data_IF_250873785027
#
_entry.id   IF_250873785027
#
_cell.length_a   1.000
_cell.length_b   1.000
_cell.length_c   1.000
_cell.angle_alpha   90.00
_cell.angle_beta   90.00
_cell.angle_gamma   90.00
#
_symmetry.space_group_name_H-M   'P 1'
#
loop_
_entity.id
_entity.type
_entity.pdbx_description
1 polymer ?
#
# COMPACT_ATOMS: atom_id res chain seq x y z
N UNK A 1 -25.63 1.12 -0.95
CA UNK A 1 -25.27 0.52 -0.02
C UNK A 1 -24.22 -1.00 -0.93
N UNK A 2 -25.42 -1.65 -1.65
CA UNK A 2 -25.14 -2.82 -2.15
C UNK A 2 -23.27 -2.59 -3.05
N UNK A 3 -23.25 -2.04 -4.14
CA UNK A 3 -22.54 -1.40 -4.87
C UNK A 3 -20.89 -1.34 -3.89
N UNK A 4 -21.16 -0.28 -2.77
CA UNK A 4 -19.69 -0.22 -1.77
C UNK A 4 -19.25 -0.88 -0.93
N UNK A 5 -20.40 -2.05 -0.51
CA UNK A 5 -19.68 -3.03 0.05
C UNK A 5 -18.93 -3.77 -1.01
N UNK A 6 -19.10 -4.50 -2.20
CA UNK A 6 -18.31 -4.98 -3.40
C UNK A 6 -17.63 -4.69 -3.45
N UNK A 7 -17.26 -2.98 -3.50
CA UNK A 7 -15.56 -2.75 -3.86
C UNK A 7 -15.33 -2.87 -2.53
N UNK A 8 -15.96 -2.74 -1.17
CA UNK A 8 -14.85 -3.27 -0.14
C UNK A 8 -14.13 -4.46 -0.01
N UNK A 9 -15.05 -5.82 -0.36
CA UNK A 9 -14.68 -7.06 -0.44
C UNK A 9 -13.36 -7.05 -1.59
N UNK A 10 -13.76 -6.56 -2.80
CA UNK A 10 -12.76 -6.90 -3.60
C UNK A 10 -11.75 -5.68 -3.31
N UNK A 11 -11.29 -4.80 -2.84
CA UNK A 11 -10.26 -4.05 -2.56
C UNK A 11 -9.78 -5.00 -1.13
N UNK A 12 -10.86 -5.91 -0.09
CA UNK A 12 -10.36 -6.73 0.73
C UNK A 12 -9.32 -8.00 0.28
N UNK A 13 -10.14 -8.19 -0.56
CA UNK A 13 -9.53 -9.89 -1.39
C UNK A 13 -8.01 -9.29 -2.10
N UNK A 14 -7.94 -8.14 -2.93
CA UNK A 14 -6.63 -7.96 -3.88
C UNK A 14 -5.51 -7.81 -2.47
N UNK A 15 -5.80 -7.07 -1.04
CA UNK A 15 -4.44 -7.10 0.12
C UNK A 15 -4.45 -8.62 0.51
N UNK A 16 -4.83 -9.86 -0.01
CA UNK A 16 -4.64 -10.87 0.41
C UNK A 16 -3.72 -11.67 -0.51
N UNK A 17 -3.23 -10.76 -1.61
CA UNK A 17 -2.00 -11.57 -2.16
C UNK A 17 -0.94 -11.57 -1.27
N UNK A 18 -0.65 -12.92 -0.50
CA UNK A 18 -0.01 -13.51 0.29
C UNK A 18 1.55 -13.50 -0.03
N UNK A 19 2.59 -13.02 0.08
CA UNK A 19 3.82 -13.06 0.06
C UNK A 19 4.20 -15.03 0.11
N UNK A 20 4.87 -15.59 -0.86
CA UNK A 20 4.81 -16.78 -1.39
C UNK A 20 6.38 -16.66 -0.92
N UNK A 21 6.60 -17.89 -0.16
CA UNK A 21 8.14 -17.92 0.10
C UNK A 21 8.21 -19.17 0.10
N UNK A 22 9.41 -20.02 -0.17
CA UNK A 22 10.05 -21.52 -0.04
C UNK A 22 10.32 -21.79 0.98
N UNK A 23 10.17 -23.12 2.00
CA UNK A 23 10.64 -23.27 2.97
C UNK A 23 11.81 -23.91 2.48
N UNK A 24 13.21 -23.67 3.32
CA UNK A 24 14.27 -24.51 3.55
C UNK A 24 14.28 -24.65 5.27
N UNK A 25 14.91 -25.37 5.29
CA UNK A 25 15.00 -26.71 6.67
C UNK A 25 15.65 -27.60 7.09
N UNK A 26 16.06 -27.83 8.17
CA UNK A 26 17.17 -29.05 7.96
C UNK A 26 17.98 -29.07 9.80
N UNK A 27 18.33 -29.79 9.82
CA UNK A 27 19.38 -29.93 11.03
C UNK A 27 20.80 -29.71 10.59
N UNK A 28 21.49 -28.96 11.53
CA UNK A 28 23.44 -28.91 11.91
C UNK A 28 23.71 -30.48 12.35
N UNK A 29 24.85 -30.62 12.09
CA UNK A 29 25.71 -31.51 12.62
C UNK A 29 27.60 -31.48 12.27
N UNK A 30 28.24 -31.50 13.69
CA UNK A 30 29.42 -31.49 13.39
C UNK A 30 29.75 -33.10 12.72
N UNK A 31 30.76 -32.54 12.30
CA UNK A 31 31.33 -33.93 11.02
C UNK A 31 31.40 -35.12 11.64
N UNK A 32 32.25 -34.70 12.99
CA UNK A 32 32.35 -36.41 14.25
C UNK A 32 31.58 -36.92 14.83
N UNK A 33 30.48 -36.01 14.89
CA UNK A 33 29.52 -36.54 16.08
C UNK A 33 27.80 -36.32 15.07
N UNK A 34 27.56 -37.63 14.44
CA UNK A 34 26.32 -37.17 13.53
C UNK A 34 25.07 -37.95 13.85
N UNK A 35 24.93 -38.57 15.37
CA UNK A 35 23.99 -38.61 15.71
C UNK A 35 23.22 -37.85 16.61
N UNK A 36 23.95 -36.97 16.69
CA UNK A 36 22.71 -35.84 17.70
C UNK A 36 23.17 -34.09 16.57
N UNK A 37 21.72 -33.65 16.88
CA UNK A 37 22.23 -32.18 16.15
C UNK A 37 23.05 -31.03 17.17
N UNK A 38 24.01 -30.52 16.67
CA UNK A 38 24.88 -29.47 16.64
C UNK A 38 24.17 -28.14 17.51
N UNK A 39 23.80 -28.49 18.78
CA UNK A 39 23.10 -27.12 19.27
C UNK A 39 24.31 -25.04 19.26
N UNK A 40 23.58 -24.26 19.56
CA UNK A 40 23.75 -23.42 19.29
C UNK A 40 24.86 -22.96 18.34
N UNK A 41 24.27 -23.19 17.12
CA UNK A 41 25.09 -22.81 16.15
C UNK A 41 24.19 -21.45 15.33
N UNK A 42 25.24 -20.87 14.31
CA UNK A 42 24.31 -19.66 13.36
C UNK A 42 24.34 -19.95 12.20
N UNK A 43 23.16 -20.07 11.72
CA UNK A 43 23.34 -20.12 10.50
C UNK A 43 22.91 -18.92 9.61
N UNK A 44 23.50 -18.67 8.40
CA UNK A 44 23.63 -17.83 7.74
C UNK A 44 23.44 -17.83 6.28
N UNK A 45 22.25 -17.32 5.61
CA UNK A 45 21.83 -17.68 3.93
C UNK A 45 22.15 -16.19 3.38
N UNK A 46 22.13 -16.63 2.49
CA UNK A 46 22.97 -14.57 1.37
C UNK A 46 22.21 -15.31 -0.13
N UNK A 47 22.19 -14.37 -0.62
CA UNK A 47 21.56 -14.38 -2.06
C UNK A 47 22.43 -13.65 -2.92
N UNK A 48 22.77 -14.03 -3.95
CA UNK A 48 24.07 -13.39 -4.76
C UNK A 48 24.83 -12.72 -4.29
N UNK A 49 25.23 -12.64 -2.82
CA UNK A 49 26.19 -11.54 -2.12
C UNK A 49 25.05 -10.20 -1.97
N UNK A 50 23.91 -10.21 -1.68
CA UNK A 50 23.49 -8.82 -1.59
C UNK A 50 22.28 -8.94 -0.43
N UNK A 51 21.44 -10.21 -0.66
CA UNK A 51 20.67 -10.36 1.01
C UNK A 51 21.23 -10.98 1.76
N UNK A 52 21.28 -11.10 3.27
CA UNK A 52 21.68 -12.03 4.68
C UNK A 52 20.52 -12.02 5.32
N UNK A 53 20.46 -13.40 5.64
CA UNK A 53 19.52 -13.36 6.85
C UNK A 53 20.22 -14.09 7.95
N UNK A 54 19.78 -14.10 8.69
CA UNK A 54 20.68 -14.92 10.47
C UNK A 54 19.53 -15.62 11.02
N UNK A 55 19.94 -17.07 11.69
CA UNK A 55 19.08 -17.49 12.15
C UNK A 55 19.88 -18.42 13.23
N UNK A 56 19.44 -17.50 14.52
CA UNK A 56 20.45 -18.59 15.88
C UNK A 56 19.76 -20.06 16.22
N UNK A 57 20.63 -21.03 15.44
CA UNK A 57 19.75 -22.59 15.74
C UNK A 57 20.53 -23.03 17.12
N UNK A 58 19.26 -23.02 18.58
CA UNK A 58 19.76 -23.23 19.87
C UNK A 58 19.38 -25.01 20.02
N UNK A 59 18.45 -25.07 19.41
CA UNK A 59 18.23 -26.44 19.85
C UNK A 59 18.87 -27.71 18.57
N UNK A 60 19.74 -26.94 17.39
CA UNK A 60 20.39 -27.25 16.20
C UNK A 60 19.36 -27.96 15.09
N UNK A 61 18.00 -26.72 14.79
CA UNK A 61 17.77 -27.31 14.18
C UNK A 61 17.40 -25.58 13.81
N UNK A 62 17.20 -25.29 12.18
CA UNK A 62 16.74 -24.15 11.21
C UNK A 62 15.65 -24.53 10.74
N UNK A 63 15.54 -22.90 9.97
CA UNK A 63 14.28 -22.34 8.99
C UNK A 63 14.36 -21.49 8.47
N UNK A 64 13.76 -21.01 7.21
CA UNK A 64 13.83 -19.91 6.39
C UNK A 64 12.69 -19.94 5.88
N UNK A 65 11.93 -18.81 5.26
CA UNK A 65 11.22 -18.97 4.50
C UNK A 65 11.94 -17.97 3.11
N UNK A 66 12.24 -18.11 2.17
CA UNK A 66 13.42 -17.30 0.83
C UNK A 66 12.21 -17.43 -0.38
N UNK A 67 12.50 -16.48 -1.22
CA UNK A 67 12.24 -16.06 -2.45
C UNK A 67 12.93 -17.51 -3.17
N UNK A 68 11.80 -17.63 -4.60
CA UNK A 68 12.84 -18.56 -6.14
C UNK A 68 14.21 -17.59 -5.90
N UNK A 69 15.13 -18.28 -5.99
CA UNK A 69 16.49 -17.67 -6.25
C UNK A 69 17.27 -18.53 -5.94
N UNK A 70 18.96 -17.86 -6.14
CA UNK A 70 20.29 -18.70 -5.62
C UNK A 70 20.61 -18.12 -4.54
N UNK A 71 21.23 -19.52 -3.56
CA UNK A 71 21.99 -19.20 -2.47
C UNK A 71 23.23 -19.75 -1.79
N UNK A 72 23.82 -19.46 -1.16
CA UNK A 72 24.81 -19.83 -0.20
C UNK A 72 24.09 -20.04 1.14
N UNK A 73 24.22 -20.88 1.61
CA UNK A 73 24.13 -21.17 2.96
C UNK A 73 25.21 -21.66 3.71
N UNK A 74 25.47 -20.63 4.94
CA UNK A 74 26.81 -20.98 5.74
C UNK A 74 26.16 -21.50 7.12
N UNK A 75 26.42 -22.20 7.57
CA UNK A 75 26.58 -22.68 9.70
C UNK A 75 27.78 -22.29 10.30
N UNK A 76 27.92 -21.95 11.18
CA UNK A 76 29.04 -21.46 12.30
C UNK A 76 28.68 -22.05 13.36
N UNK A 77 29.62 -22.73 14.04
CA UNK A 77 29.73 -22.62 15.92
C UNK A 77 30.95 -22.08 15.99
N UNK A 78 30.48 -21.30 17.40
CA UNK A 78 31.62 -20.67 17.74
C UNK A 78 31.59 -21.48 19.49
N UNK A 79 32.87 -21.83 19.60
CA UNK A 79 33.15 -22.26 21.50
C UNK A 79 33.77 -20.91 22.30
N UNK A 80 33.65 -20.42 22.99
CA UNK A 80 34.88 -19.17 23.70
C UNK A 80 34.46 -18.35 22.87
N UNK A 81 34.01 -18.00 21.56
CA UNK A 81 33.71 -16.70 20.50
C UNK A 81 34.72 -16.86 19.59
N UNK A 82 35.70 -17.83 19.66
CA UNK A 82 36.17 -18.50 18.69
C UNK A 82 35.68 -19.60 17.82
N UNK A 83 35.61 -19.08 16.26
CA UNK A 83 34.86 -20.18 15.27
C UNK A 83 35.79 -21.48 15.27
N UNK A 84 34.82 -22.07 15.71
CA UNK A 84 35.60 -24.34 15.93
C UNK A 84 34.98 -24.96 14.65
N UNK A 85 33.80 -24.51 14.41
CA UNK A 85 33.23 -25.33 12.89
C UNK A 85 32.61 -24.65 12.12
N UNK A 86 32.88 -24.88 10.82
CA UNK A 86 31.77 -24.11 9.72
C UNK A 86 31.52 -24.85 8.71
N UNK A 87 30.50 -24.90 8.01
CA UNK A 87 30.06 -25.61 6.98
C UNK A 87 29.38 -24.10 6.02
N UNK A 88 29.61 -25.08 4.54
CA UNK A 88 29.10 -24.02 3.69
C UNK A 88 28.20 -24.76 2.83
N UNK A 89 26.96 -24.96 1.75
CA UNK A 89 26.09 -25.34 0.96
C UNK A 89 25.89 -24.22 0.10
N UNK A 90 25.56 -24.82 -1.36
CA UNK A 90 24.58 -24.11 -2.11
C UNK A 90 23.21 -24.46 -2.88
N UNK A 91 22.49 -23.32 -2.73
CA UNK A 91 21.02 -23.96 -2.79
C UNK A 91 20.14 -23.21 -3.85
N UNK A 92 19.60 -23.69 -4.47
CA UNK A 92 18.53 -23.33 -5.66
C UNK A 92 17.20 -23.76 -5.68
N UNK A 93 16.58 -22.34 -5.40
CA UNK A 93 14.78 -22.88 -5.73
C UNK A 93 13.94 -21.97 -6.29
N UNK A 94 13.47 -22.77 -6.94
CA UNK A 94 12.82 -22.51 -8.45
C UNK A 94 11.49 -22.25 -8.15
N UNK A 95 10.65 -22.48 -7.33
CA UNK A 95 9.19 -22.20 -7.19
C UNK A 95 9.19 -21.66 -5.49
N UNK A 96 7.73 -21.10 -5.54
CA UNK A 96 7.99 -20.03 -4.12
C UNK A 96 7.10 -21.22 -2.99
N UNK A 97 6.77 -21.91 -3.70
CA UNK A 97 6.18 -23.05 -2.76
C UNK A 97 6.57 -24.37 -2.59
N UNK A 98 7.86 -24.26 -2.87
CA UNK A 98 8.97 -25.20 -2.53
C UNK A 98 9.71 -25.61 -1.09
N UNK A 99 9.50 -26.82 -0.51
CA UNK A 99 10.20 -27.17 0.15
C UNK A 99 10.90 -27.96 0.45
N UNK A 100 12.40 -27.07 0.94
CA UNK A 100 13.78 -28.01 0.71
C UNK A 100 13.72 -28.60 2.34
N UNK A 101 14.30 -29.83 2.86
CA UNK A 101 15.49 -30.39 3.39
C UNK A 101 16.60 -30.64 3.39
N UNK A 102 17.36 -29.58 3.88
CA UNK A 102 18.90 -29.79 3.69
C UNK A 102 19.61 -29.93 5.37
N UNK A 103 20.16 -30.75 5.09
CA UNK A 103 21.06 -30.97 6.72
C UNK A 103 22.63 -29.86 6.50
N UNK A 104 22.91 -29.65 7.18
CA UNK A 104 24.43 -28.99 7.23
C UNK A 104 25.46 -29.92 8.13
N UNK A 105 26.57 -30.16 7.24
CA UNK A 105 27.83 -30.68 8.50
C UNK A 105 28.76 -29.76 8.31
N UNK A 106 29.02 -29.69 9.74
CA UNK A 106 30.20 -28.09 10.40
C UNK A 106 31.85 -29.48 10.36
N UNK A 107 32.56 -28.73 9.58
CA UNK A 107 33.94 -29.16 9.70
C UNK A 107 34.95 -28.13 10.71
N UNK A 108 36.13 -28.59 10.53
CA UNK A 108 36.67 -27.70 11.55
C UNK A 108 37.38 -26.14 10.64
N UNK A 109 37.19 -25.17 10.81
CA UNK A 109 37.75 -23.95 10.28
C UNK A 109 39.44 -24.29 9.22
N UNK A 110 39.76 -24.13 8.11
CA UNK A 110 40.58 -24.01 7.77
C UNK A 110 41.24 -22.52 7.75
N UNK A 111 42.62 -22.85 8.36
CA UNK A 111 43.68 -21.83 8.10
C UNK A 111 43.39 -20.09 8.26
N UNK A 112 42.74 -19.85 6.84
CA UNK A 112 41.95 -18.95 6.39
C UNK A 112 40.76 -18.21 6.98
N UNK A 113 40.17 -18.95 7.76
CA UNK A 113 38.43 -18.56 8.30
C UNK A 113 38.59 -18.87 9.51
N UNK A 114 39.57 -18.43 10.67
CA UNK A 114 39.22 -18.30 12.00
C UNK A 114 38.73 -17.04 11.90
N UNK A 115 37.77 -16.93 12.76
CA UNK A 115 37.19 -15.97 13.35
C UNK A 115 36.50 -15.84 14.50
N UNK A 116 36.83 -14.31 15.50
CA UNK A 116 36.14 -14.26 16.58
C UNK A 116 35.06 -13.32 17.09
N UNK A 117 34.25 -13.46 17.46
CA UNK A 117 32.70 -12.95 17.77
C UNK A 117 32.49 -11.58 18.26
N UNK A 118 34.02 -11.51 19.06
CA UNK A 118 34.25 -10.55 20.52
C UNK A 118 33.70 -11.22 21.87
N UNK A 119 32.83 -10.66 22.59
CA UNK A 119 31.98 -11.23 23.97
C UNK A 119 30.46 -11.19 24.00
N UNK A 120 30.28 -12.01 22.50
CA UNK A 120 28.61 -12.00 22.80
C UNK A 120 28.47 -13.08 22.76
N UNK A 121 27.28 -13.27 23.80
CA UNK A 121 26.67 -14.58 24.76
C UNK A 121 25.51 -15.18 23.83
N UNK A 122 26.04 -16.27 22.95
CA UNK A 122 24.97 -16.77 22.12
C UNK A 122 23.97 -17.88 23.18
N UNK A 123 24.05 -18.19 24.08
CA UNK A 123 23.36 -18.56 25.26
C UNK A 123 22.32 -18.40 26.31
N UNK A 124 22.19 -16.20 26.11
CA UNK A 124 21.93 -15.68 26.95
C UNK A 124 20.73 -15.81 26.44
N UNK A 125 19.53 -15.70 27.52
CA UNK A 125 18.07 -15.22 27.63
C UNK A 125 18.01 -13.66 26.82
N UNK A 126 17.59 -13.73 25.52
CA UNK A 126 17.45 -12.50 24.86
C UNK A 126 16.56 -11.93 25.65
N UNK A 127 16.73 -10.67 26.31
CA UNK A 127 15.74 -9.88 27.03
C UNK A 127 14.90 -9.29 25.78
N UNK A 128 13.98 -10.29 25.22
CA UNK A 128 13.13 -9.40 24.22
C UNK A 128 12.02 -8.77 25.07
N UNK A 129 12.43 -7.45 25.60
CA UNK A 129 11.42 -6.38 26.10
C UNK A 129 10.28 -6.54 24.55
N UNK A 130 9.13 -7.99 25.51
CA UNK A 130 7.92 -7.83 24.36
C UNK A 130 7.50 -6.57 24.18
N UNK A 131 7.40 -5.79 23.17
CA UNK A 131 6.96 -4.75 22.61
C UNK A 131 5.20 -4.83 23.02
N UNK A 132 4.94 -4.19 24.05
CA UNK A 132 3.47 -4.23 24.84
C UNK A 132 2.43 -4.10 23.70
N UNK A 133 2.61 -4.51 22.10
CA UNK A 133 1.38 -4.46 21.19
C UNK A 133 -0.14 -4.21 21.61
N UNK A 134 -0.52 -4.98 22.56
CA UNK A 134 -1.66 -5.09 22.96
C UNK A 134 -1.99 -3.58 23.26
N UNK A 135 -1.89 -2.45 23.75
CA UNK A 135 -1.92 -0.79 23.82
C UNK A 135 -1.97 -0.62 22.30
N UNK A 136 -1.40 -0.50 21.49
CA UNK A 136 -0.87 -0.22 20.22
C UNK A 136 -2.03 -0.94 19.37
N UNK A 137 -2.18 -2.28 19.61
CA UNK A 137 -3.53 -2.69 19.04
C UNK A 137 -5.16 -2.30 19.40
N UNK A 138 -5.27 -2.27 20.84
CA UNK A 138 -6.46 -1.92 21.32
C UNK A 138 -6.20 -0.35 20.84
N UNK A 139 -5.83 0.37 20.90
CA UNK A 139 -5.74 2.44 20.29
C UNK A 139 -5.93 1.88 18.81
N UNK A 140 -5.75 1.22 18.31
CA UNK A 140 -6.30 1.30 16.56
C UNK A 140 -7.62 0.43 16.49
N UNK A 141 -7.93 -0.39 17.32
CA UNK A 141 -9.13 -0.68 17.36
C UNK A 141 -10.50 0.58 17.82
N UNK A 142 -10.16 0.75 18.77
CA UNK A 142 -10.25 1.65 19.47
C UNK A 142 -11.13 2.82 18.33
N UNK A 143 -9.75 3.54 17.73
CA UNK A 143 -10.15 4.53 16.39
C UNK A 143 -10.78 4.05 15.25
N UNK A 144 -10.54 2.92 15.14
CA UNK A 144 -11.34 1.98 13.94
C UNK A 144 -13.09 1.74 14.37
N UNK A 145 -13.35 1.89 15.57
CA UNK A 145 -14.55 1.46 15.68
C UNK A 145 -15.29 3.33 16.26
N UNK A 146 -14.56 4.02 16.47
CA UNK A 146 -14.71 5.39 16.50
C UNK A 146 -15.19 5.50 15.21
N UNK A 147 -14.37 5.54 14.04
CA UNK A 147 -14.56 6.29 12.70
C UNK A 147 -15.95 5.06 12.10
N UNK A 148 -15.71 4.01 12.67
CA UNK A 148 -17.25 3.41 12.27
C UNK A 148 -18.55 3.92 13.00
N UNK A 149 -18.57 4.32 14.18
CA UNK A 149 -19.80 5.50 14.72
C UNK A 149 -20.22 6.54 14.33
N UNK A 150 -19.20 7.22 13.79
CA UNK A 150 -18.85 8.53 13.40
C UNK A 150 -19.74 8.54 11.73
N UNK A 151 -19.33 7.45 11.10
CA UNK A 151 -19.34 6.69 9.80
C UNK A 151 -21.23 6.53 9.97
N UNK A 152 -21.62 6.01 11.02
CA UNK A 152 -23.15 5.48 11.14
C UNK A 152 -23.50 6.84 11.55
N UNK A 153 -23.43 8.13 12.26
CA UNK A 153 -24.13 9.08 12.76
C UNK A 153 -24.47 10.08 11.41
N UNK A 154 -22.98 9.90 10.49
CA UNK A 154 -23.26 10.67 9.39
C UNK A 154 -24.47 10.19 8.57
N UNK A 155 -24.19 8.76 8.61
CA UNK A 155 -25.48 8.27 7.54
C UNK A 155 -27.15 8.30 8.03
N UNK A 156 -27.11 8.45 9.59
CA UNK A 156 -28.65 8.78 10.07
C UNK A 156 -29.05 10.15 9.69
N UNK A 157 -28.20 11.13 10.13
CA UNK A 157 -28.19 12.59 9.78
C UNK A 157 -28.14 12.65 8.57
N UNK A 158 -27.72 12.11 7.17
CA UNK A 158 -28.33 11.79 6.08
C UNK A 158 -30.00 11.35 5.51
N UNK A 159 -30.19 10.79 6.60
CA UNK A 159 -31.54 9.87 6.37
C UNK A 159 -32.20 11.45 6.75
N UNK A 160 -32.15 11.90 7.83
CA UNK A 160 -33.16 12.56 8.03
C UNK A 160 -33.26 14.11 7.33
N UNK A 161 -32.68 14.43 6.35
CA UNK A 161 -33.19 15.18 5.36
C UNK A 161 -33.96 14.63 4.05
N UNK A 162 -34.93 14.13 4.50
CA UNK A 162 -35.93 14.58 3.09
C UNK A 162 -37.34 15.79 3.49
N UNK A 163 -37.09 16.23 2.29
CA UNK A 163 -38.07 17.56 2.61
C UNK A 163 -39.41 16.87 2.67
N UNK A 164 -40.35 17.71 3.89
CA UNK A 164 -41.98 18.00 3.65
C UNK A 164 -42.27 18.42 2.97
N UNK A 165 -43.29 17.17 2.18
CA UNK A 165 -44.13 17.93 1.12
C UNK A 165 -45.35 18.21 1.98
N UNK A 166 -46.20 19.75 1.85
CA UNK A 166 -47.23 19.70 2.22
C UNK A 166 -48.05 19.85 2.04
N UNK A 167 -49.36 18.81 2.67
CA UNK A 167 -50.57 18.29 2.34
C UNK A 167 -51.64 19.63 2.20
N UNK A 168 -52.15 19.81 1.33
CA UNK A 168 -53.15 20.78 1.05
C UNK A 168 -54.37 19.87 0.13
N UNK A 169 -55.56 19.50 1.02
CA UNK A 169 -57.10 19.09 0.54
C UNK A 169 -57.57 20.22 -0.65
N UNK A 170 -57.94 19.70 -1.47
CA UNK A 170 -59.72 20.04 -2.21
C UNK A 170 -59.56 20.30 -3.34
N UNK A 171 -60.12 19.70 -4.57
CA UNK A 171 -59.95 18.90 -6.09
C UNK A 171 -60.28 20.13 -6.92
N UNK A 172 -59.83 20.96 -7.65
CA UNK A 172 -59.96 21.02 -9.43
C UNK A 172 -61.44 21.76 -9.76
N UNK A 173 -61.03 22.90 -11.07
CA UNK A 173 -60.74 22.24 -12.75
C UNK A 173 -59.68 23.41 -12.79
N UNK A 174 -59.09 23.03 -13.68
CA UNK A 174 -58.44 23.82 -14.91
C UNK A 174 -59.25 24.75 -15.81
N UNK A 175 -58.66 25.37 -17.02
CA UNK A 175 -57.41 25.96 -17.24
C UNK A 175 -57.31 27.57 -17.60
N UNK A 176 -56.40 28.00 -18.55
CA UNK A 176 -55.28 27.87 -18.84
C UNK A 176 -54.35 28.73 -19.43
N UNK A 177 -52.69 29.07 -19.64
CA UNK A 177 -52.19 29.61 -20.19
C UNK A 177 -50.85 30.72 -19.53
N UNK A 178 -49.94 31.14 -20.29
CA UNK A 178 -49.10 32.27 -20.48
C UNK A 178 -47.93 31.57 -19.21
N UNK A 179 -46.55 31.15 -19.47
CA UNK A 179 -45.20 31.89 -19.83
C UNK A 179 -45.20 32.86 -18.78
N UNK A 180 -44.27 32.82 -17.82
CA UNK A 180 -42.84 33.53 -17.29
C UNK A 180 -42.41 33.19 -16.28
N UNK A 181 -40.60 33.58 -16.42
CA UNK A 181 -39.73 33.36 -15.59
C UNK A 181 -39.78 33.84 -14.28
N UNK A 182 -38.55 32.76 -13.77
CA UNK A 182 -37.91 33.37 -12.21
C UNK A 182 -36.94 32.58 -12.33
N UNK A 183 -35.87 32.43 -12.82
CA UNK A 183 -35.08 33.31 -11.95
C UNK A 183 -34.81 32.85 -10.48
N UNK A 184 -33.74 32.21 -10.33
CA UNK A 184 -32.95 32.13 -9.51
C UNK A 184 -31.81 31.61 -9.14
N UNK A 185 -30.60 32.72 -9.44
CA UNK A 185 -29.43 32.06 -8.84
C UNK A 185 -29.11 31.99 -8.19
N UNK A 186 -27.96 30.65 -7.75
CA UNK A 186 -26.89 30.22 -6.77
C UNK A 186 -25.72 30.78 -7.39
N UNK A 187 -25.47 31.91 -7.35
CA UNK A 187 -23.96 31.96 -7.73
C UNK A 187 -22.79 30.61 -6.77
N UNK A 188 -22.05 30.29 -8.27
CA UNK A 188 -21.06 29.17 -7.58
C UNK A 188 -20.20 30.41 -7.17
N UNK A 189 -19.58 30.14 -5.92
CA UNK A 189 -18.41 30.73 -5.65
C UNK A 189 -16.84 30.10 -5.85
N UNK A 190 -16.57 30.65 -6.91
CA UNK A 190 -15.50 29.96 -7.83
C UNK A 190 -14.16 31.01 -7.44
N UNK A 191 -13.17 30.12 -7.29
CA UNK A 191 -11.74 30.74 -6.56
C UNK A 191 -11.55 31.51 -7.58
N UNK A 192 -10.29 32.40 -7.29
CA UNK A 192 -10.45 33.95 -7.97
C UNK A 192 -9.51 33.24 -9.29
N UNK A 193 -8.70 32.43 -8.61
CA UNK A 193 -7.68 32.05 -9.98
C UNK A 193 -8.98 30.72 -10.55
N UNK A 194 -9.59 30.06 -10.53
CA UNK A 194 -10.50 29.74 -11.49
C UNK A 194 -11.14 30.78 -12.43
N UNK A 195 -12.05 31.60 -11.85
CA UNK A 195 -12.30 32.66 -12.67
C UNK A 195 -11.34 33.03 -13.72
N UNK A 196 -10.05 33.59 -13.37
CA UNK A 196 -9.38 34.05 -14.22
C UNK A 196 -9.16 33.03 -15.29
N UNK A 197 -9.34 31.72 -15.04
CA UNK A 197 -8.63 30.87 -16.15
C UNK A 197 -10.24 30.72 -17.34
N UNK A 198 -11.08 30.64 -16.43
CA UNK A 198 -12.55 30.79 -17.10
C UNK A 198 -13.14 31.79 -17.96
N UNK A 199 -12.78 33.29 -17.49
CA UNK A 199 -13.07 34.38 -18.39
C UNK A 199 -12.04 34.53 -19.43
N UNK A 200 -10.57 33.66 -19.50
CA UNK A 200 -9.59 33.27 -20.69
C UNK A 200 -10.44 32.66 -21.79
N UNK A 201 -11.04 31.62 -21.02
CA UNK A 201 -11.74 30.77 -22.27
C UNK A 201 -12.81 31.45 -22.88
N UNK A 202 -14.04 32.12 -22.13
CA UNK A 202 -14.76 33.37 -22.35
C UNK A 202 -14.67 33.96 -23.71
N UNK A 203 -13.30 34.51 -23.44
CA UNK A 203 -13.04 36.18 -24.30
C UNK A 203 -12.40 35.37 -25.69
N UNK A 204 -11.93 33.90 -25.21
CA UNK A 204 -11.58 33.18 -26.98
C UNK A 204 -12.50 32.40 -27.31
N UNK A 205 -13.94 32.62 -27.45
CA UNK A 205 -15.06 32.23 -27.73
C UNK A 205 -15.58 31.31 -27.41
N UNK A 206 -15.51 30.78 -26.36
CA UNK A 206 -15.51 29.77 -25.48
C UNK A 206 -14.61 28.29 -26.03
N UNK A 207 -13.89 27.82 -26.80
CA UNK A 207 -13.20 27.11 -27.46
C UNK A 207 -11.92 27.34 -27.83
N UNK A 208 -11.15 26.56 -26.70
CA UNK A 208 -9.63 26.62 -26.94
C UNK A 208 -8.75 25.55 -26.70
N UNK A 209 -7.97 25.29 -27.07
CA UNK A 209 -6.97 24.37 -27.18
C UNK A 209 -6.29 24.59 -25.89
N UNK A 210 -6.24 23.05 -25.28
CA UNK A 210 -5.51 22.68 -24.13
C UNK A 210 -4.09 23.63 -24.29
N UNK A 211 -3.52 23.19 -25.30
CA UNK A 211 -2.09 23.88 -25.28
C UNK A 211 -1.80 25.34 -25.47
N UNK A 212 -3.17 26.01 -26.38
CA UNK A 212 -3.26 27.42 -26.32
C UNK A 212 -3.16 27.97 -25.15
N UNK A 213 -4.50 27.61 -24.24
CA UNK A 213 -4.81 27.75 -22.93
C UNK A 213 -3.60 28.33 -21.75
N UNK A 214 -2.41 26.99 -22.15
CA UNK A 214 -1.05 27.21 -21.46
C UNK A 214 -0.33 28.50 -21.85
N UNK A 215 0.01 29.03 -23.25
CA UNK A 215 0.32 29.97 -23.34
C UNK A 215 0.19 31.57 -23.07
N UNK A 216 -1.28 31.25 -22.46
CA UNK A 216 -1.56 32.27 -22.25
C UNK A 216 -1.83 32.85 -20.64
N UNK A 217 -1.52 32.07 -19.92
CA UNK A 217 -1.71 31.53 -18.56
C UNK A 217 -0.28 31.89 -18.16
N UNK A 218 -0.58 33.08 -16.71
CA UNK A 218 1.17 32.72 -15.90
C UNK A 218 1.53 31.00 -15.02
N UNK A 219 0.23 30.44 -15.25
CA UNK A 219 0.19 29.16 -14.58
C UNK A 219 1.10 28.16 -15.21
N UNK A 220 1.81 27.59 -14.47
CA UNK A 220 2.69 26.04 -14.88
C UNK A 220 1.40 24.64 -15.42
N UNK A 221 2.05 24.49 -16.65
CA UNK A 221 1.44 23.24 -16.85
C UNK A 221 0.21 22.12 -16.23
N UNK A 222 1.44 21.65 -15.35
CA UNK A 222 0.64 21.01 -14.32
C UNK A 222 -0.73 21.49 -13.26
N UNK A 223 -0.06 22.90 -12.89
CA UNK A 223 -1.42 23.33 -12.41
C UNK A 223 -2.78 24.12 -13.42
N UNK A 224 -2.39 24.20 -14.68
CA UNK A 224 -3.48 24.62 -15.37
C UNK A 224 -4.33 22.98 -16.14
N UNK A 225 -3.82 21.96 -15.84
CA UNK A 225 -4.26 20.93 -16.05
C UNK A 225 -5.59 20.65 -14.47
N UNK A 226 -4.89 20.59 -13.19
CA UNK A 226 -6.18 20.40 -12.71
C UNK A 226 -7.19 21.96 -12.99
N UNK A 227 -6.82 22.80 -13.31
CA UNK A 227 -7.81 23.85 -12.98
C UNK A 227 -8.60 23.40 -14.16
N UNK A 228 -8.50 22.80 -15.40
CA UNK A 228 -9.36 22.59 -16.14
C UNK A 228 -10.29 20.86 -15.83
N UNK A 229 -9.63 20.20 -15.09
CA UNK A 229 -10.27 19.19 -14.67
C UNK A 229 -11.20 20.09 -13.13
N UNK A 230 -11.02 21.06 -12.65
CA UNK A 230 -12.22 21.47 -11.57
C UNK A 230 -13.06 21.72 -12.21
N UNK A 231 -13.07 23.22 -13.17
CA UNK A 231 -13.82 23.49 -13.96
C UNK A 231 -14.57 22.81 -14.52
N UNK A 232 -14.15 21.07 -15.61
CA UNK A 232 -14.96 20.29 -15.70
C UNK A 232 -16.05 19.97 -14.35
N UNK A 233 -15.69 19.54 -13.72
CA UNK A 233 -16.30 18.77 -12.32
C UNK A 233 -17.35 19.95 -12.36
N UNK A 234 -17.34 21.19 -12.36
CA UNK A 234 -17.90 22.22 -11.69
C UNK A 234 -19.37 22.31 -12.98
N UNK A 235 -18.58 21.65 -14.44
CA UNK A 235 -20.02 21.91 -15.00
C UNK A 235 -19.52 22.94 -16.11
N UNK A 236 -18.63 23.56 -15.83
CA UNK A 236 -18.22 25.33 -16.65
C UNK A 236 -17.52 24.66 -17.78
N UNK A 237 -16.72 23.89 -18.00
CA UNK A 237 -16.13 23.31 -19.41
C UNK A 237 -16.77 21.78 -19.68
N UNK A 238 -16.54 22.02 -20.84
CA UNK A 238 -16.33 20.91 -21.09
C UNK A 238 -14.91 19.84 -22.39
N UNK A 239 -14.56 18.73 -21.68
CA UNK A 239 -13.17 18.76 -22.64
C UNK A 239 -13.54 17.55 -23.77
N UNK A 240 -13.38 17.40 -24.64
CA UNK A 240 -13.18 16.78 -25.72
C UNK A 240 -12.06 16.42 -26.76
N UNK A 241 -12.15 15.78 -27.08
CA UNK A 241 -10.33 14.58 -27.87
C UNK A 241 -10.80 15.03 -29.02
N UNK A 242 -9.37 16.03 -29.84
CA UNK A 242 -9.18 16.07 -31.09
C UNK A 242 -7.85 15.76 -31.23
N UNK A 243 -7.61 13.81 -32.02
CA UNK A 243 -6.09 13.43 -32.24
C UNK A 243 -5.19 13.24 -31.21
N UNK A 244 -4.18 14.25 -31.07
CA UNK A 244 -3.31 13.87 -30.32
C UNK A 244 -3.73 15.28 -28.71
N UNK A 245 -4.39 16.57 -29.34
CA UNK A 245 -4.67 17.36 -28.39
C UNK A 245 -6.46 17.06 -27.54
N UNK A 246 -6.30 18.22 -27.05
CA UNK A 246 -7.17 18.10 -26.16
C UNK A 246 -8.03 19.73 -26.27
N UNK A 247 -9.35 19.56 -26.52
CA UNK A 247 -10.16 21.30 -26.90
C UNK A 247 -10.97 21.41 -25.88
N UNK A 248 -11.04 22.11 -25.12
CA UNK A 248 -11.91 22.86 -23.65
C UNK A 248 -12.66 23.63 -24.45
N UNK A 249 -14.21 23.28 -24.11
CA UNK A 249 -15.20 24.24 -24.98
C UNK A 249 -16.11 24.69 -23.22
N UNK A 250 -15.94 26.04 -23.73
CA UNK A 250 -16.87 26.78 -21.96
C UNK A 250 -18.71 26.32 -22.50
N UNK A 251 -18.90 25.88 -20.98
CA UNK A 251 -20.03 25.40 -21.30
C UNK A 251 -20.64 26.93 -20.19
N UNK A 252 -21.47 28.11 -20.72
CA UNK A 252 -22.05 28.44 -19.56
C UNK A 252 -23.37 28.96 -20.68
N UNK A 253 -24.55 27.75 -20.27
CA UNK A 253 -25.31 28.62 -19.09
C UNK A 253 -26.06 30.09 -19.80
N UNK A 254 -27.82 29.53 -19.71
CA UNK A 254 -28.22 30.49 -20.00
C UNK A 254 -28.61 31.32 -19.10
#
# INVERSE_FOLDING_TARGET
MKRRIILLIILITILISGAQAAKVYGSIYEWSELDKPLKNAIVEIEENSTRMQYKVSGDGTYSFDISPGSYDIKAKYYYNNILELSGEEKLRINNPDDSKNLDLILFPPIDSDYEYLGNISLTGELDTKQADYTNYIITFLTVLVALIIISVIIFIWKKKKKPAVPIIDEPVPLPPEKLEKKEESSRIELPDDLKELYDIILKKGGRITQKDLRKEVIYGEAKVSLMIADLEDRGLIKKIKKGRSNIIIAENIK
#
